data_IF_785673001576
#
_entry.id   IF_785673001576
#
_cell.length_a   1.000
_cell.length_b   1.000
_cell.length_c   1.000
_cell.angle_alpha   90.00
_cell.angle_beta   90.00
_cell.angle_gamma   90.00
#
_symmetry.space_group_name_H-M   'P 1'
#
loop_
_entity.id
_entity.type
_entity.pdbx_description
1 polymer ?
#
# COMPACT_ATOMS: atom_id res chain seq x y z
N UNK A 1 -6.25 15.50 3.94
CA UNK A 1 -6.50 14.62 5.56
C UNK A 1 -5.79 13.20 5.84
N UNK A 2 -5.55 12.55 6.93
CA UNK A 2 -4.63 11.29 7.48
C UNK A 2 -5.69 10.60 7.83
N UNK A 3 -5.57 9.21 7.39
CA UNK A 3 -6.74 8.55 7.61
C UNK A 3 -5.72 6.95 8.39
N UNK A 4 -6.00 6.19 9.31
CA UNK A 4 -5.40 5.13 9.99
C UNK A 4 -5.91 4.07 9.52
N UNK A 5 -5.58 3.06 9.22
CA UNK A 5 -6.25 1.45 8.85
C UNK A 5 -5.71 0.51 9.77
N UNK A 6 -6.70 0.04 10.59
CA UNK A 6 -6.45 -1.05 11.48
C UNK A 6 -7.25 -2.51 11.54
N UNK A 7 -7.01 -3.13 11.45
CA UNK A 7 -8.03 -4.48 11.45
C UNK A 7 -8.03 -5.03 13.38
N UNK A 8 -8.90 -5.99 13.07
CA UNK A 8 -9.25 -6.60 14.48
C UNK A 8 -8.28 -7.26 15.15
N UNK A 9 -8.03 -6.89 16.34
CA UNK A 9 -7.10 -7.88 17.24
C UNK A 9 -7.76 -8.69 17.90
N UNK A 10 -7.09 -10.19 18.25
CA UNK A 10 -7.70 -10.95 18.97
C UNK A 10 -7.69 -10.42 20.61
N UNK A 11 -7.02 -9.82 20.25
CA UNK A 11 -6.27 -9.24 22.16
C UNK A 11 -7.92 -8.20 22.32
N UNK A 12 -9.15 -8.67 23.09
CA UNK A 12 -10.05 -7.63 23.49
C UNK A 12 -9.78 -6.21 24.34
N UNK A 13 -8.81 -6.06 24.50
CA UNK A 13 -8.20 -5.10 25.82
C UNK A 13 -7.43 -3.74 24.62
N UNK A 14 -6.71 -4.65 23.14
CA UNK A 14 -6.52 -3.87 22.21
C UNK A 14 -7.85 -3.33 21.60
N UNK A 15 -8.51 -3.99 21.07
CA UNK A 15 -9.56 -3.74 20.10
C UNK A 15 -9.76 -2.35 21.08
N UNK A 16 -10.66 -2.75 22.50
CA UNK A 16 -11.04 -1.59 22.85
C UNK A 16 -10.53 -0.20 23.13
N UNK A 17 -9.03 -0.56 22.86
CA UNK A 17 -8.50 1.01 22.94
C UNK A 17 -8.54 1.78 21.70
N UNK A 18 -8.42 0.65 20.45
CA UNK A 18 -8.87 0.76 19.14
C UNK A 18 -9.84 2.02 18.62
N UNK A 19 -10.99 0.94 19.42
CA UNK A 19 -12.18 1.71 19.44
C UNK A 19 -12.15 3.06 20.20
N UNK A 20 -12.04 3.40 21.13
CA UNK A 20 -12.06 4.52 22.03
C UNK A 20 -10.83 5.55 20.92
N UNK A 21 -9.95 5.30 20.86
CA UNK A 21 -9.47 6.41 19.95
C UNK A 21 -9.81 6.31 18.67
N UNK A 22 -10.14 5.89 17.98
CA UNK A 22 -11.22 6.18 16.87
C UNK A 22 -12.51 7.10 16.93
N UNK A 23 -13.12 6.84 18.38
CA UNK A 23 -14.46 7.44 18.64
C UNK A 23 -13.84 8.82 19.52
N UNK A 24 -12.36 8.72 19.53
CA UNK A 24 -11.86 10.60 20.13
C UNK A 24 -11.51 11.07 18.83
N UNK A 25 -10.49 10.89 17.94
CA UNK A 25 -10.46 10.97 16.63
C UNK A 25 -10.68 11.15 15.57
N UNK A 26 -11.62 10.36 14.86
CA UNK A 26 -12.39 10.02 13.91
C UNK A 26 -11.33 9.94 13.16
N UNK A 27 -10.12 9.68 12.97
CA UNK A 27 -9.48 9.24 11.83
C UNK A 27 -8.94 7.95 11.77
N UNK A 28 -9.28 7.05 12.73
CA UNK A 28 -9.58 5.65 12.45
C UNK A 28 -10.49 4.87 11.65
N UNK A 29 -10.05 3.56 11.14
CA UNK A 29 -11.05 2.86 10.07
C UNK A 29 -11.12 1.44 10.46
N UNK A 30 -11.54 1.04 11.27
CA UNK A 30 -11.65 -0.43 12.21
C UNK A 30 -12.21 -1.22 10.60
N UNK A 31 -11.42 -2.39 10.20
CA UNK A 31 -11.52 -3.23 9.15
C UNK A 31 -12.28 -4.53 9.57
N UNK A 32 -13.02 -5.10 8.45
CA UNK A 32 -13.31 -6.49 9.41
C UNK A 32 -12.70 -7.88 8.89
N UNK A 33 -11.27 -7.42 9.44
CA UNK A 33 -10.36 -8.58 9.30
C UNK A 33 -9.26 -8.90 10.28
N UNK A 34 -8.59 -10.10 10.89
CA UNK A 34 -7.69 -10.08 11.63
C UNK A 34 -6.48 -8.97 11.33
N UNK A 35 -5.91 -8.23 12.29
CA UNK A 35 -4.45 -7.56 12.24
C UNK A 35 -3.53 -8.65 12.39
N UNK A 36 -3.04 -8.83 10.68
CA UNK A 36 -1.87 -9.89 10.95
C UNK A 36 -1.38 -9.61 9.88
N UNK A 37 0.22 -9.64 9.96
CA UNK A 37 1.19 -9.39 8.76
C UNK A 37 0.94 -9.91 7.22
N UNK A 38 0.27 -11.54 7.25
CA UNK A 38 -0.20 -12.06 6.49
C UNK A 38 -1.47 -11.75 5.87
N UNK A 39 -2.21 -10.89 6.65
CA UNK A 39 -3.59 -10.02 6.02
C UNK A 39 -3.49 -8.43 5.69
N UNK A 40 -1.36 -8.09 5.60
CA UNK A 40 -1.72 -6.61 5.21
C UNK A 40 -2.53 -6.14 3.91
N UNK A 41 -2.08 -7.09 2.91
CA UNK A 41 -2.69 -7.19 1.59
C UNK A 41 -4.62 -7.06 1.66
N UNK A 42 -5.31 -7.08 3.08
CA UNK A 42 -6.22 -6.94 2.96
C UNK A 42 -6.58 -5.54 3.44
N UNK A 43 -5.13 -5.19 4.33
CA UNK A 43 -5.26 -3.62 4.72
C UNK A 43 -5.17 -2.72 3.83
N UNK A 44 -4.86 -3.33 2.52
CA UNK A 44 -4.18 -2.40 1.34
C UNK A 44 -5.30 -1.92 0.66
N UNK A 45 -6.12 -3.05 0.40
CA UNK A 45 -7.26 -3.45 -0.41
C UNK A 45 -8.60 -2.62 -0.24
N UNK A 46 -8.75 -3.03 1.44
CA UNK A 46 -9.54 -1.94 1.93
C UNK A 46 -9.35 -0.85 2.20
N UNK A 47 -8.40 -0.08 2.35
CA UNK A 47 -7.94 1.44 2.18
C UNK A 47 -8.66 1.93 1.00
N UNK A 48 -8.17 1.04 -0.07
CA UNK A 48 -8.14 1.90 -1.05
C UNK A 48 -9.55 1.74 -1.71
N UNK A 49 -10.35 0.80 -1.25
CA UNK A 49 -11.87 0.64 -1.03
C UNK A 49 -12.71 1.83 -0.25
N UNK A 50 -12.02 2.18 0.80
CA UNK A 50 -12.55 3.06 1.85
C UNK A 50 -12.13 4.54 1.19
N UNK A 51 -10.95 5.03 0.57
CA UNK A 51 -10.24 6.07 0.22
C UNK A 51 -11.30 6.19 -1.72
N UNK A 52 -11.61 5.28 -1.91
CA UNK A 52 -12.57 5.52 -3.18
C UNK A 52 -13.91 5.83 -2.91
N UNK A 53 -14.48 5.62 -2.03
CA UNK A 53 -15.91 5.81 -0.89
C UNK A 53 -15.98 6.77 -0.80
N UNK A 54 -14.93 7.17 0.28
CA UNK A 54 -15.23 8.60 0.75
C UNK A 54 -14.47 9.44 0.74
N UNK A 55 -13.50 9.47 -0.01
CA UNK A 55 -12.70 10.65 -0.59
C UNK A 55 -12.25 10.66 -2.20
N UNK A 56 -13.43 10.09 -2.79
CA UNK A 56 -13.40 10.95 -4.14
C UNK A 56 -13.04 11.81 -4.94
N UNK A 57 -12.87 13.09 -4.11
CA UNK A 57 -12.56 14.16 -4.61
C UNK A 57 -10.73 14.30 -4.48
N UNK A 58 -10.00 13.16 -3.78
CA UNK A 58 -8.66 13.47 -3.91
C UNK A 58 -7.61 13.53 -4.86
N UNK A 59 -7.18 14.10 -5.23
CA UNK A 59 -6.05 14.44 -6.48
C UNK A 59 -4.72 13.45 -6.22
N UNK A 60 -4.64 12.89 -5.25
CA UNK A 60 -3.37 12.59 -4.90
C UNK A 60 -3.49 11.48 -3.74
N UNK A 61 -2.99 10.30 -3.08
CA UNK A 61 -2.86 9.40 -2.31
C UNK A 61 -1.41 9.31 -1.94
N UNK A 62 -1.38 8.97 -0.71
CA UNK A 62 0.23 8.84 -0.27
C UNK A 62 -0.24 7.89 0.55
N UNK A 63 0.63 6.30 0.42
CA UNK A 63 0.41 5.34 1.82
C UNK A 63 2.09 5.61 2.33
N UNK A 64 1.70 5.48 3.66
CA UNK A 64 2.71 5.30 4.13
C UNK A 64 2.73 4.01 5.18
N UNK A 65 3.78 3.15 5.74
CA UNK A 65 3.50 2.65 7.57
C UNK A 65 3.78 3.77 8.44
N UNK A 66 3.44 2.98 9.68
CA UNK A 66 3.17 3.50 10.77
C UNK A 66 4.99 3.67 11.48
N UNK A 67 5.63 3.22 11.20
CA UNK A 67 7.26 3.08 11.72
C UNK A 67 8.25 3.70 10.26
N UNK A 68 7.52 4.30 9.65
CA UNK A 68 8.10 5.77 8.22
C UNK A 68 8.14 6.96 8.41
N UNK A 69 8.93 7.69 8.58
CA UNK A 69 9.01 9.16 8.93
C UNK A 69 8.73 10.03 7.24
N UNK A 70 7.87 10.52 6.71
CA UNK A 70 7.98 10.96 5.70
C UNK A 70 7.63 12.83 5.95
N UNK A 71 9.23 13.22 5.37
CA UNK A 71 9.11 15.03 4.75
C UNK A 71 8.22 15.42 4.55
N UNK A 72 7.00 15.74 5.16
CA UNK A 72 5.42 16.03 4.25
C UNK A 72 6.08 17.42 3.36
N UNK A 73 6.84 17.93 3.56
CA UNK A 73 7.04 19.50 3.14
C UNK A 73 7.71 19.26 1.67
N UNK A 74 8.50 17.84 1.27
CA UNK A 74 9.41 17.47 -0.01
C UNK A 74 8.13 16.51 -0.10
N UNK A 75 7.71 15.58 0.04
CA UNK A 75 6.20 14.94 -0.67
C UNK A 75 5.23 16.04 -1.03
N UNK A 76 5.24 17.16 -0.60
CA UNK A 76 3.88 17.93 -1.03
C UNK A 76 4.59 18.80 -2.37
N UNK A 77 5.83 19.42 -2.18
CA UNK A 77 6.44 19.85 -3.33
C UNK A 77 6.76 19.06 -4.65
N UNK A 78 6.49 17.80 -4.15
CA UNK A 78 7.24 16.60 -5.48
C UNK A 78 5.37 16.26 -5.79
N UNK A 79 4.28 16.27 -5.25
CA UNK A 79 3.11 15.87 -6.01
C UNK A 79 2.74 17.60 -6.54
N UNK A 80 2.93 18.58 -6.23
CA UNK A 80 2.79 19.68 -7.13
C UNK A 80 3.74 19.41 -8.01
N UNK A 81 4.99 19.20 -8.62
CA UNK A 81 5.39 18.94 -9.71
C UNK A 81 4.93 17.71 -10.52
N UNK A 82 4.08 16.60 -10.03
CA UNK A 82 3.72 15.77 -10.81
C UNK A 82 2.15 16.15 -11.64
N UNK A 83 1.90 17.35 -11.20
CA UNK A 83 0.44 17.82 -11.80
C UNK A 83 0.47 17.83 -12.74
N UNK A 84 1.93 18.11 -14.01
CA UNK A 84 2.25 18.31 -15.19
C UNK A 84 2.32 16.82 -16.03
N UNK A 85 2.21 15.31 -15.53
CA UNK A 85 2.44 14.11 -15.71
C UNK A 85 0.92 13.56 -16.12
N UNK A 86 0.89 13.31 -17.44
CA UNK A 86 -0.15 12.65 -17.89
C UNK A 86 -0.54 11.40 -17.44
N UNK A 87 0.35 10.78 -16.64
CA UNK A 87 0.74 8.87 -16.88
C UNK A 87 0.14 8.56 -15.16
N UNK A 88 -0.35 7.35 -15.52
CA UNK A 88 -0.38 6.18 -14.11
C UNK A 88 0.65 5.79 -13.92
N UNK A 89 1.12 6.05 -12.87
CA UNK A 89 2.59 5.82 -12.54
C UNK A 89 2.08 5.81 -10.98
N UNK A 90 3.25 5.07 -10.15
CA UNK A 90 3.11 4.55 -8.65
C UNK A 90 4.72 5.37 -8.41
N UNK A 91 4.64 6.35 -7.60
CA UNK A 91 6.11 7.24 -7.46
C UNK A 91 6.86 6.32 -5.77
N UNK A 92 7.81 5.87 -5.60
CA UNK A 92 8.53 5.35 -4.38
C UNK A 92 9.88 5.02 -4.66
N UNK A 93 10.34 4.05 -3.75
CA UNK A 93 11.82 3.23 -3.80
C UNK A 93 11.24 2.13 -4.29
N UNK A 94 11.77 1.66 -5.89
CA UNK A 94 11.22 0.65 -6.44
C UNK A 94 12.31 -0.32 -6.53
N UNK A 95 11.86 -1.64 -6.22
CA UNK A 95 12.18 -3.15 -6.32
C UNK A 95 12.37 -3.55 -7.49
N UNK A 96 13.64 -3.85 -8.13
CA UNK A 96 13.26 -4.39 -9.68
C UNK A 96 13.41 -5.85 -9.55
N UNK A 97 12.44 -6.73 -10.02
CA UNK A 97 12.53 -7.82 -10.24
C UNK A 97 13.40 -8.99 -8.69
N UNK A 98 12.82 -8.46 -7.75
CA UNK A 98 13.27 -9.51 -6.34
C UNK A 98 13.40 -10.68 -6.39
N UNK A 99 14.00 -11.33 -6.07
CA UNK A 99 13.97 -13.00 -5.78
C UNK A 99 12.73 -12.99 -4.74
N UNK A 100 11.75 -13.92 -5.09
CA UNK A 100 11.01 -14.96 -4.12
C UNK A 100 11.22 -15.29 -3.26
N UNK A 101 11.18 -15.47 -2.14
CA UNK A 101 11.53 -15.91 -0.98
C UNK A 101 11.02 -16.99 -0.80
N UNK A 102 12.16 -18.83 -0.83
CA UNK A 102 11.75 -19.57 -1.06
C UNK A 102 11.90 -20.50 0.83
N UNK A 103 12.74 -19.93 1.20
CA UNK A 103 13.27 -20.13 2.29
C UNK A 103 11.64 -20.29 3.84
N UNK A 104 11.34 -21.11 4.02
CA UNK A 104 10.34 -21.13 5.38
C UNK A 104 10.62 -20.44 7.05
N UNK A 105 11.87 -20.09 6.86
CA UNK A 105 11.60 -19.40 8.02
C UNK A 105 11.91 -17.84 7.88
N UNK A 106 11.89 -17.23 6.82
CA UNK A 106 11.63 -16.00 6.62
C UNK A 106 10.17 -15.22 6.69
N UNK A 107 10.05 -14.55 7.05
CA UNK A 107 8.59 -13.71 7.50
C UNK A 107 7.89 -13.23 5.92
N UNK A 108 8.84 -12.82 4.81
CA UNK A 108 8.45 -13.12 3.71
C UNK A 108 8.74 -14.11 2.65
N UNK A 109 8.06 -15.73 3.30
CA UNK A 109 8.41 -17.20 2.28
C UNK A 109 6.90 -16.70 1.68
N UNK A 110 7.30 -17.40 0.59
CA UNK A 110 6.35 -17.42 -0.59
C UNK A 110 5.94 -18.70 -0.94
N UNK A 111 5.66 -19.65 -0.51
CA UNK A 111 5.91 -21.16 -1.42
C UNK A 111 5.83 -21.00 -2.93
N UNK A 112 5.41 -22.45 -3.94
CA UNK A 112 5.92 -22.14 -5.20
C UNK A 112 4.02 -22.09 -5.50
N UNK A 113 3.20 -22.79 -4.92
CA UNK A 113 2.31 -23.55 -5.10
C UNK A 113 1.34 -21.87 -5.48
N UNK A 114 1.69 -21.18 -3.98
CA UNK A 114 1.25 -19.89 -3.63
C UNK A 114 1.52 -18.38 -5.26
N UNK A 115 2.64 -18.99 -5.38
CA UNK A 115 3.24 -17.67 -6.40
C UNK A 115 4.49 -18.64 -7.18
N UNK A 116 3.97 -18.72 -8.30
CA UNK A 116 4.78 -20.05 -9.22
C UNK A 116 6.42 -19.37 -9.66
N UNK A 117 6.28 -17.99 -9.95
CA UNK A 117 7.27 -17.56 -10.91
C UNK A 117 8.59 -17.44 -9.41
N UNK A 118 9.47 -17.32 -9.95
CA UNK A 118 10.78 -16.92 -8.77
C UNK A 118 11.21 -15.36 -8.70
N UNK A 119 11.25 -14.69 -9.25
CA UNK A 119 10.78 -12.70 -9.55
C UNK A 119 9.41 -12.20 -9.31
N UNK A 120 9.51 -11.39 -8.34
CA UNK A 120 8.71 -10.31 -8.36
C UNK A 120 8.66 -9.98 -9.61
N UNK A 121 7.53 -9.03 -10.10
CA UNK A 121 7.17 -7.88 -10.68
C UNK A 121 7.90 -6.67 -9.98
N UNK A 122 8.51 -5.34 -10.70
CA UNK A 122 8.93 -4.27 -10.21
C UNK A 122 7.44 -3.48 -9.05
N UNK A 123 7.81 -3.10 -8.21
CA UNK A 123 7.21 -2.82 -7.03
C UNK A 123 7.65 -1.77 -5.91
N UNK A 124 7.09 -1.10 -5.15
CA UNK A 124 6.96 -0.37 -4.36
C UNK A 124 7.36 -0.78 -3.36
N UNK A 125 8.46 -0.68 -2.44
CA UNK A 125 9.03 -0.69 -1.05
C UNK A 125 7.75 -0.31 0.02
N UNK A 126 7.89 -0.96 0.83
CA UNK A 126 6.54 -0.73 1.78
C UNK A 126 6.88 0.40 2.68
N UNK A 127 7.88 1.19 2.52
CA UNK A 127 8.54 2.67 3.13
C UNK A 127 7.58 3.92 2.66
N UNK A 128 6.70 3.54 1.54
CA UNK A 128 5.65 4.45 0.92
C UNK A 128 6.07 4.62 -0.16
N UNK A 129 4.60 4.98 -1.07
CA UNK A 129 3.66 4.61 -2.29
C UNK A 129 2.98 6.25 -2.67
N UNK A 130 3.46 7.00 -3.36
CA UNK A 130 2.95 8.07 -3.86
C UNK A 130 2.09 7.86 -5.55
N UNK A 131 0.92 8.66 -5.48
CA UNK A 131 0.32 8.25 -6.89
C UNK A 131 -0.74 9.69 -7.23
N UNK A 132 -1.71 9.76 -8.55
CA UNK A 132 -3.07 10.02 -8.99
C UNK A 132 -4.06 9.39 -8.09
N UNK A 133 -4.85 9.70 -7.61
CA UNK A 133 -6.32 9.04 -7.55
C UNK A 133 -6.61 8.26 -8.65
N UNK A 134 -6.52 8.57 -9.53
CA UNK A 134 -6.41 7.77 -10.91
C UNK A 134 -6.13 6.16 -11.19
N UNK A 135 -4.74 6.44 -10.37
CA UNK A 135 -4.58 4.63 -10.43
C UNK A 135 -5.12 3.57 -9.76
N UNK A 136 -5.61 4.35 -8.31
CA UNK A 136 -6.36 3.67 -7.22
C UNK A 136 -7.65 2.99 -7.75
N UNK A 137 -8.53 3.00 -8.79
CA UNK A 137 -9.10 2.40 -9.01
C UNK A 137 -8.85 1.45 -10.06
N UNK A 138 -7.69 1.25 -10.69
CA UNK A 138 -7.31 0.66 -11.41
C UNK A 138 -6.75 -0.29 -10.85
N UNK A 139 -5.92 -0.41 -9.39
CA UNK A 139 -5.03 -1.20 -8.59
C UNK A 139 -6.10 -1.87 -7.70
N UNK A 140 -7.43 -0.87 -7.23
CA UNK A 140 -8.63 -1.44 -6.56
C UNK A 140 -9.29 -2.91 -7.68
N UNK A 141 -9.66 -2.50 -9.04
CA UNK A 141 -10.10 -3.43 -9.45
C UNK A 141 -9.12 -4.63 -10.17
N UNK A 142 -8.13 -4.33 -10.60
CA UNK A 142 -6.97 -5.60 -10.83
C UNK A 142 -6.55 -6.44 -9.29
N UNK A 143 -6.88 -5.82 -8.19
CA UNK A 143 -6.53 -7.03 -7.19
C UNK A 143 -7.50 -8.00 -7.00
N UNK A 144 -8.75 -7.87 -7.46
CA UNK A 144 -9.91 -9.17 -7.51
C UNK A 144 -9.98 -10.29 -8.84
N UNK A 145 -8.70 -9.79 -9.39
CA UNK A 145 -8.12 -10.56 -10.35
C UNK A 145 -6.80 -11.25 -10.73
N UNK A 146 -6.42 -11.63 -9.21
CA UNK A 146 -5.26 -12.07 -8.93
C UNK A 146 -5.22 -13.05 -7.86
N UNK A 147 -4.31 -13.86 -7.77
CA UNK A 147 -4.17 -15.34 -6.47
C UNK A 147 -4.00 -14.27 -5.20
N UNK A 148 -4.66 -14.26 -4.72
CA UNK A 148 -4.21 -13.94 -3.10
C UNK A 148 -3.06 -14.40 -2.22
N UNK A 149 -1.89 -13.14 -1.88
CA UNK A 149 -1.01 -13.28 -1.16
C UNK A 149 -0.65 -12.25 -0.01
N UNK A 150 -0.62 -12.17 0.82
CA UNK A 150 0.15 -11.77 2.67
C UNK A 150 1.47 -10.32 1.73
N UNK A 151 2.18 -10.47 1.06
CA UNK A 151 3.08 -9.50 0.82
C UNK A 151 2.27 -8.65 -0.13
N UNK A 152 1.66 -7.23 0.59
CA UNK A 152 0.74 -6.17 0.59
C UNK A 152 1.72 -5.50 -0.54
N UNK A 153 2.19 -5.31 -0.57
CA UNK A 153 3.28 -4.37 -1.28
C UNK A 153 3.62 -5.10 -2.86
N UNK A 154 4.17 -6.48 -2.66
CA UNK A 154 4.41 -6.87 -4.26
C UNK A 154 2.91 -7.00 -4.60
N UNK A 155 1.78 -7.32 -3.85
CA UNK A 155 0.49 -7.56 -4.39
C UNK A 155 -0.03 -6.67 -5.01
N UNK A 156 -0.24 -5.43 -4.31
CA UNK A 156 -0.70 -4.22 -4.77
C UNK A 156 -0.22 -3.44 -5.69
N UNK A 157 0.92 -3.22 -5.59
CA UNK A 157 2.03 -2.29 -6.42
C UNK A 157 3.04 -2.98 -6.90
N UNK A 158 3.04 -4.42 -7.05
CA UNK A 158 3.52 -5.19 -8.28
C UNK A 158 2.56 -5.67 -8.84
N UNK A 159 2.09 -6.71 -8.99
CA UNK A 159 1.41 -7.61 -9.01
C UNK A 159 -0.05 -6.65 -9.85
N UNK A 160 -0.62 -6.37 -9.19
CA UNK A 160 -1.67 -4.95 -9.67
C UNK A 160 -1.58 -4.06 -10.77
N UNK A 161 -0.40 -3.71 -10.16
CA UNK A 161 0.26 -2.58 -11.14
C UNK A 161 0.40 -3.11 -12.02
N UNK A 162 0.93 -4.09 -12.40
CA UNK A 162 1.19 -5.09 -13.61
C UNK A 162 0.02 -5.58 -14.53
N UNK A 163 -1.05 -5.97 -13.91
CA UNK A 163 -1.84 -6.48 -14.35
C UNK A 163 -3.12 -5.11 -15.07
N UNK A 164 -2.70 -4.43 -14.19
CA UNK A 164 -3.24 -2.78 -14.46
C UNK A 164 -2.95 -1.99 -15.65
N UNK A 165 -1.73 -2.11 -16.00
CA UNK A 165 -0.75 -1.13 -17.13
C UNK A 165 -0.02 -0.49 -16.24
N UNK A 166 0.06 -0.25 -14.66
CA UNK A 166 0.56 1.08 -14.05
C UNK A 166 1.91 0.98 -13.81
N UNK A 167 2.22 1.97 -14.25
CA UNK A 167 4.55 1.98 -14.34
C UNK A 167 4.71 2.17 -12.62
N UNK A 168 6.15 2.57 -12.62
CA UNK A 168 7.04 2.74 -11.60
C UNK A 168 7.81 4.27 -11.85
N UNK A 169 7.92 4.82 -10.81
CA UNK A 169 8.91 5.65 -11.10
C UNK A 169 9.47 5.78 -10.08
N UNK A 170 11.02 5.82 -9.93
CA UNK A 170 12.16 5.31 -8.88
C UNK A 170 12.10 7.10 -8.67
N UNK A 171 12.06 7.48 -6.94
CA UNK A 171 12.15 8.65 -6.21
C UNK A 171 13.48 9.37 -5.45
N UNK A 172 13.91 7.63 -5.37
CA UNK A 172 15.21 7.78 -4.05
C UNK A 172 16.02 8.87 -3.78
N UNK A 173 16.31 9.97 -4.94
CA UNK A 173 16.92 11.39 -4.85
C UNK A 173 15.91 12.55 -4.57
N UNK A 174 14.21 12.13 -4.70
CA UNK A 174 13.71 13.90 -4.22
C UNK A 174 13.00 13.88 -2.84
N UNK A 175 12.74 12.40 -2.50
CA UNK A 175 11.97 12.42 -1.12
C UNK A 175 12.87 12.06 0.19
N UNK A 176 14.25 11.72 0.14
CA UNK A 176 14.77 11.28 1.05
C UNK A 176 15.16 12.34 2.25
N UNK A 177 15.18 11.37 3.18
CA UNK A 177 15.59 12.70 4.32
C UNK A 177 17.53 12.12 4.52
N UNK A 178 17.96 13.55 3.99
CA UNK A 178 19.19 13.53 4.52
C UNK A 178 19.29 13.88 6.06
#
# INVERSE_FOLDING_TARGET
TMVFFVGISKNQSVGRAVQEEAAKYGDVVVLPYEDTYQNLTYKFVYGMKWTLEFCPSVKYVVKIDDDMVANLVKVVRYLRKLQASPGFELHCFVWSRATVFRQASSPWYMPTDVYPRDKFPDYCSGRGVLFKSGVLRRLYSASFCLPFHGIDDVYVTGDAALWAKVGHVAINSEVSQD
#
